data_IF_567394786807
#
_entry.id   IF_567394786807
#
_cell.length_a   1.000
_cell.length_b   1.000
_cell.length_c   1.000
_cell.angle_alpha   90.00
_cell.angle_beta   90.00
_cell.angle_gamma   90.00
#
_symmetry.space_group_name_H-M   'P 1'
#
loop_
_entity.id
_entity.type
_entity.pdbx_description
1 polymer ?
#
# COMPACT_ATOMS: atom_id res chain seq x y z
N UNK A 1 78.67 -36.61 -51.28
CA UNK A 1 76.90 -37.16 -50.64
C UNK A 1 76.54 -36.56 -49.07
N UNK A 2 75.64 -35.69 -49.31
CA UNK A 2 75.77 -34.86 -48.16
C UNK A 2 74.60 -35.76 -47.20
N UNK A 3 75.40 -35.99 -45.93
CA UNK A 3 74.24 -36.62 -44.83
C UNK A 3 73.31 -35.88 -43.88
N UNK A 4 72.40 -35.04 -44.49
CA UNK A 4 71.58 -33.88 -43.48
C UNK A 4 70.87 -34.59 -42.23
N UNK A 5 71.53 -34.04 -41.58
CA UNK A 5 71.13 -34.35 -39.64
C UNK A 5 69.86 -33.39 -39.81
N UNK A 6 68.91 -33.97 -39.60
CA UNK A 6 67.37 -33.72 -39.11
C UNK A 6 67.47 -32.80 -37.32
N UNK A 7 67.45 -31.74 -37.23
CA UNK A 7 67.32 -31.42 -35.69
C UNK A 7 66.41 -32.11 -34.98
N UNK A 8 66.50 -33.33 -34.21
CA UNK A 8 65.49 -33.46 -33.20
C UNK A 8 65.08 -32.63 -32.33
N UNK A 9 64.23 -32.12 -32.37
CA UNK A 9 63.02 -31.19 -31.72
C UNK A 9 62.64 -31.71 -30.60
N UNK A 10 63.67 -30.95 -29.67
CA UNK A 10 63.61 -31.14 -28.01
C UNK A 10 61.53 -31.01 -27.87
N UNK A 11 60.69 -32.11 -27.66
CA UNK A 11 59.35 -32.09 -27.36
C UNK A 11 59.42 -31.12 -25.94
N UNK A 12 59.23 -29.81 -26.47
CA UNK A 12 59.26 -28.84 -25.19
C UNK A 12 57.73 -29.48 -24.43
N UNK A 13 57.70 -30.34 -23.74
CA UNK A 13 56.62 -30.48 -22.59
C UNK A 13 56.49 -29.90 -22.08
N UNK A 14 55.52 -28.58 -22.45
CA UNK A 14 55.03 -27.51 -21.71
C UNK A 14 54.95 -28.03 -19.92
N UNK A 15 55.12 -27.25 -19.12
CA UNK A 15 54.83 -27.44 -18.06
C UNK A 15 53.45 -27.74 -17.76
N UNK A 16 52.51 -29.06 -18.21
CA UNK A 16 51.43 -29.40 -18.10
C UNK A 16 50.67 -29.10 -16.50
N UNK A 17 51.70 -29.60 -15.19
CA UNK A 17 51.55 -29.16 -14.20
C UNK A 17 50.62 -27.85 -14.04
N UNK A 18 51.71 -26.87 -14.30
CA UNK A 18 51.24 -25.75 -14.35
C UNK A 18 50.80 -24.94 -15.01
N UNK A 19 49.98 -25.29 -15.95
CA UNK A 19 49.11 -25.42 -16.62
C UNK A 19 47.51 -26.11 -16.02
N UNK A 20 47.76 -27.26 -15.42
CA UNK A 20 46.40 -27.67 -14.61
C UNK A 20 46.58 -26.83 -13.36
N UNK A 21 47.62 -26.28 -12.59
CA UNK A 21 47.27 -25.76 -11.31
C UNK A 21 46.73 -24.01 -11.79
N UNK A 22 46.62 -23.73 -12.93
CA UNK A 22 46.26 -22.73 -13.47
C UNK A 22 44.78 -22.80 -13.51
N UNK A 23 44.05 -23.74 -14.26
CA UNK A 23 43.13 -24.26 -14.58
C UNK A 23 42.26 -24.48 -13.47
N UNK A 24 42.86 -25.11 -12.19
CA UNK A 24 41.91 -25.19 -11.12
C UNK A 24 41.73 -23.58 -10.44
N UNK A 25 42.89 -23.11 -10.29
CA UNK A 25 42.63 -21.91 -9.33
C UNK A 25 41.93 -20.98 -9.99
N UNK A 26 41.83 -21.03 -11.67
CA UNK A 26 40.80 -20.17 -12.14
C UNK A 26 39.51 -21.00 -12.03
N UNK A 27 39.14 -21.93 -12.18
CA UNK A 27 37.77 -22.62 -11.82
C UNK A 27 37.53 -22.16 -10.27
N UNK A 28 38.54 -22.62 -9.33
CA UNK A 28 37.99 -21.80 -7.89
C UNK A 28 37.48 -20.69 -7.56
N UNK A 29 38.25 -19.79 -8.55
CA UNK A 29 38.16 -18.39 -8.20
C UNK A 29 36.44 -18.01 -8.99
N UNK A 30 36.52 -18.86 -9.91
CA UNK A 30 35.09 -18.73 -10.60
C UNK A 30 33.86 -19.00 -9.90
N UNK A 31 33.94 -20.23 -9.08
CA UNK A 31 33.03 -21.09 -8.45
C UNK A 31 32.81 -20.02 -7.46
N UNK A 32 34.28 -19.14 -6.37
CA UNK A 32 33.55 -18.45 -4.99
C UNK A 32 33.24 -17.56 -6.03
N UNK A 33 33.21 -16.33 -6.75
CA UNK A 33 32.41 -15.62 -7.45
C UNK A 33 30.95 -15.97 -7.61
N UNK A 34 30.41 -17.25 -8.27
CA UNK A 34 29.29 -17.32 -8.52
C UNK A 34 27.98 -17.92 -7.23
N UNK A 35 28.79 -18.49 -5.93
CA UNK A 35 28.74 -18.43 -4.83
C UNK A 35 28.21 -16.82 -4.27
N UNK A 36 29.17 -16.38 -4.37
CA UNK A 36 29.09 -14.77 -3.56
C UNK A 36 27.96 -14.03 -4.12
N UNK A 37 27.84 -14.17 -5.49
CA UNK A 37 26.26 -13.28 -6.52
C UNK A 37 24.76 -14.52 -5.97
N UNK A 38 25.24 -15.51 -5.92
CA UNK A 38 24.11 -16.89 -5.49
C UNK A 38 23.50 -15.86 -4.57
N UNK A 39 24.62 -16.04 -3.35
CA UNK A 39 24.34 -15.76 -1.72
C UNK A 39 23.95 -14.03 -1.42
N UNK A 40 24.50 -13.22 -2.06
CA UNK A 40 23.83 -12.04 -2.54
C UNK A 40 22.29 -12.29 -2.78
N UNK A 41 21.92 -12.65 -4.14
CA UNK A 41 20.68 -12.57 -4.35
C UNK A 41 20.03 -13.44 -3.38
N UNK A 42 19.95 -14.34 -3.13
CA UNK A 42 19.23 -14.73 -2.12
C UNK A 42 19.03 -13.99 -0.93
N UNK A 43 20.03 -13.10 -0.37
CA UNK A 43 19.85 -12.45 0.80
C UNK A 43 18.73 -11.21 0.47
N UNK A 44 18.99 -10.60 -1.30
CA UNK A 44 17.92 -9.64 -1.64
C UNK A 44 16.54 -9.90 -1.25
N UNK A 45 16.61 -11.24 -2.11
CA UNK A 45 15.18 -12.11 -2.60
C UNK A 45 14.36 -12.63 -1.37
N UNK A 46 15.20 -12.48 0.24
CA UNK A 46 14.98 -13.14 1.64
C UNK A 46 14.48 -11.29 2.20
N UNK A 47 15.26 -10.33 1.96
CA UNK A 47 14.91 -8.75 2.58
C UNK A 47 13.81 -8.53 1.67
N UNK A 48 13.45 -8.61 0.37
CA UNK A 48 12.56 -8.34 -0.42
C UNK A 48 11.04 -8.74 0.36
N UNK A 49 11.39 -9.80 0.11
CA UNK A 49 9.95 -11.44 0.86
C UNK A 49 9.78 -10.76 2.52
N UNK A 50 10.43 -10.17 3.38
CA UNK A 50 10.16 -9.30 4.32
C UNK A 50 10.15 -8.48 4.82
N UNK A 51 10.22 -7.58 3.56
CA UNK A 51 9.89 -6.10 3.37
C UNK A 51 8.32 -6.25 3.21
N UNK A 52 7.69 -7.19 2.10
CA UNK A 52 6.77 -7.03 1.61
C UNK A 52 5.96 -8.03 2.49
N UNK A 53 6.12 -8.59 3.85
CA UNK A 53 5.50 -9.47 4.60
C UNK A 53 5.05 -8.31 6.14
N UNK A 54 6.09 -7.56 6.09
CA UNK A 54 6.05 -6.65 6.98
C UNK A 54 4.60 -5.43 6.99
N UNK A 55 4.52 -5.39 5.16
CA UNK A 55 3.94 -4.28 4.55
C UNK A 55 2.25 -4.92 4.66
N UNK A 56 2.59 -6.57 4.35
CA UNK A 56 0.85 -7.47 4.09
C UNK A 56 0.60 -7.40 6.09
N UNK A 57 1.37 -6.82 6.89
CA UNK A 57 0.67 -6.79 8.09
C UNK A 57 0.32 -5.54 8.32
N UNK A 58 0.82 -4.71 7.94
CA UNK A 58 0.04 -3.42 7.94
C UNK A 58 -1.03 -2.98 7.54
N UNK A 59 -1.48 -3.51 6.32
CA UNK A 59 -2.25 -3.62 5.37
C UNK A 59 -3.51 -4.66 5.74
N UNK A 60 -3.11 -5.67 6.31
CA UNK A 60 -4.18 -6.33 7.18
C UNK A 60 -4.59 -5.58 7.80
N UNK A 61 -4.28 -5.55 9.08
CA UNK A 61 -4.88 -4.19 10.12
C UNK A 61 -5.41 -2.82 9.24
N UNK A 62 -5.31 -2.50 8.39
CA UNK A 62 -5.90 -1.65 7.57
C UNK A 62 -6.88 -2.42 6.83
N UNK A 63 -7.40 -3.12 7.03
CA UNK A 63 -8.31 -4.15 6.35
C UNK A 63 -9.05 -4.69 7.50
N UNK A 64 -8.78 -4.91 9.14
CA UNK A 64 -9.32 -5.30 9.79
C UNK A 64 -10.51 -4.74 10.28
N UNK A 65 -11.62 -6.14 10.38
CA UNK A 65 -13.12 -5.36 10.16
C UNK A 65 -13.82 -4.27 9.02
N UNK A 66 -13.59 -4.54 8.21
CA UNK A 66 -13.75 -3.36 7.02
C UNK A 66 -13.80 -2.14 7.52
N UNK A 67 -13.50 -1.25 8.82
CA UNK A 67 -13.91 0.05 9.09
C UNK A 67 -13.82 1.56 8.29
N UNK A 68 -12.83 0.61 7.57
CA UNK A 68 -12.66 1.73 6.35
C UNK A 68 -13.66 2.18 5.47
N UNK A 69 -14.64 0.66 5.22
CA UNK A 69 -15.63 0.70 3.83
C UNK A 69 -16.86 1.19 4.95
N UNK A 70 -17.06 0.65 5.84
CA UNK A 70 -18.16 1.05 6.61
C UNK A 70 -18.37 2.72 6.63
N UNK A 71 -17.55 3.01 6.98
CA UNK A 71 -17.48 4.26 7.60
C UNK A 71 -17.38 5.00 5.88
N UNK A 72 -17.06 4.92 4.72
CA UNK A 72 -17.43 5.34 4.19
C UNK A 72 -18.63 5.22 3.53
N UNK A 73 -19.59 4.06 3.46
CA UNK A 73 -20.82 4.34 3.29
C UNK A 73 -21.75 4.96 4.56
N UNK A 74 -21.19 5.05 5.23
CA UNK A 74 -22.10 5.72 6.39
C UNK A 74 -22.05 7.41 6.25
N UNK A 75 -21.24 7.83 5.87
CA UNK A 75 -20.79 9.02 5.68
C UNK A 75 -21.57 9.73 3.85
N UNK A 76 -21.50 8.20 3.10
CA UNK A 76 -22.18 8.69 1.90
C UNK A 76 -23.83 9.14 1.87
N UNK A 77 -24.08 7.82 3.40
CA UNK A 77 -25.93 7.74 3.65
C UNK A 77 -26.16 9.02 4.48
N UNK A 78 -25.07 9.14 5.49
CA UNK A 78 -25.41 10.89 5.97
C UNK A 78 -25.51 11.73 5.01
N UNK A 79 -24.90 11.74 4.24
CA UNK A 79 -25.35 12.66 3.13
C UNK A 79 -26.92 12.84 2.67
N UNK A 80 -27.00 11.79 2.01
CA UNK A 80 -27.98 11.51 1.21
C UNK A 80 -29.47 11.66 2.45
N UNK A 81 -29.32 11.25 3.77
CA UNK A 81 -30.01 11.74 5.13
C UNK A 81 -30.36 13.26 4.70
N UNK A 82 -29.01 13.91 4.72
CA UNK A 82 -29.40 15.35 5.34
C UNK A 82 -29.94 16.31 4.15
N UNK A 83 -29.72 15.84 2.73
CA UNK A 83 -30.24 16.21 1.48
C UNK A 83 -31.27 16.46 1.63
N UNK A 84 -31.93 14.82 2.21
CA UNK A 84 -33.62 14.38 2.33
C UNK A 84 -34.22 14.84 2.82
N UNK A 85 -33.35 15.36 3.95
CA UNK A 85 -34.02 15.77 5.38
C UNK A 85 -34.02 17.41 4.75
N UNK A 86 -33.84 18.19 4.19
CA UNK A 86 -33.52 19.78 3.47
C UNK A 86 -35.03 19.24 2.58
N UNK A 87 -35.05 18.33 1.32
CA UNK A 87 -35.84 18.34 1.00
C UNK A 87 -37.52 18.59 1.33
N UNK A 88 -37.43 17.29 2.61
CA UNK A 88 -38.56 16.94 3.14
C UNK A 88 -39.55 18.54 4.11
N UNK A 89 -37.76 18.98 4.38
CA UNK A 89 -38.52 20.37 5.37
C UNK A 89 -38.80 22.21 4.38
N UNK A 90 -37.89 21.70 3.28
CA UNK A 90 -38.47 22.83 2.42
C UNK A 90 -39.65 22.50 1.76
N UNK A 91 -40.20 21.62 1.60
CA UNK A 91 -41.75 21.13 0.94
C UNK A 91 -42.59 21.27 2.13
N UNK A 92 -42.26 20.95 3.24
CA UNK A 92 -43.56 21.13 4.29
C UNK A 92 -43.34 23.03 4.60
N UNK A 93 -42.16 23.15 4.74
CA UNK A 93 -42.42 25.12 4.91
C UNK A 93 -43.14 25.70 3.71
N UNK A 94 -42.84 25.17 2.22
CA UNK A 94 -43.96 25.44 1.33
C UNK A 94 -45.28 25.05 1.08
N UNK A 95 -45.83 23.89 1.39
CA UNK A 95 -47.13 23.24 1.34
C UNK A 95 -47.97 23.20 2.56
N UNK A 96 -47.10 23.26 3.63
CA UNK A 96 -47.65 23.14 5.18
C UNK A 96 -46.89 24.13 6.48
N UNK A 97 -46.25 25.41 5.94
CA UNK A 97 -46.07 26.10 6.71
C UNK A 97 -46.47 26.02 8.05
N UNK A 98 -47.36 26.20 8.86
CA UNK A 98 -47.70 25.29 10.25
C UNK A 98 -46.52 23.90 10.88
N UNK A 99 -46.50 23.43 9.74
CA UNK A 99 -45.75 22.27 10.07
C UNK A 99 -44.31 21.97 10.11
N UNK A 100 -43.77 23.08 9.52
CA UNK A 100 -42.40 23.44 9.58
C UNK A 100 -41.76 23.35 10.29
N UNK A 101 -42.27 23.65 11.66
CA UNK A 101 -41.46 23.79 13.08
C UNK A 101 -41.35 22.41 14.09
N UNK A 102 -42.03 21.16 13.10
CA UNK A 102 -41.57 19.93 13.57
C UNK A 102 -40.78 19.20 12.77
N UNK A 103 -40.71 19.76 11.08
CA UNK A 103 -39.96 19.32 10.43
C UNK A 103 -38.47 19.86 10.57
N UNK A 104 -38.24 21.04 11.03
CA UNK A 104 -36.90 21.87 11.26
C UNK A 104 -36.06 20.99 12.56
N UNK A 105 -36.59 20.23 13.50
CA UNK A 105 -35.62 19.31 14.13
C UNK A 105 -34.94 17.98 13.67
N UNK A 106 -35.83 17.78 12.83
CA UNK A 106 -35.66 16.56 12.30
C UNK A 106 -34.08 16.88 11.28
N UNK A 107 -34.40 17.99 10.51
CA UNK A 107 -33.01 18.70 9.91
C UNK A 107 -31.87 18.55 10.47
N UNK A 108 -32.07 19.12 11.72
CA UNK A 108 -31.36 19.34 12.69
C UNK A 108 -30.27 18.28 13.20
N UNK A 109 -31.22 17.47 13.54
CA UNK A 109 -30.82 15.69 14.02
C UNK A 109 -29.61 15.25 12.60
N UNK A 110 -30.04 15.76 11.58
CA UNK A 110 -29.50 14.89 10.42
C UNK A 110 -28.08 15.70 10.34
N UNK A 111 -28.13 17.22 10.54
CA UNK A 111 -26.83 17.97 10.59
C UNK A 111 -25.92 17.83 11.66
N UNK A 112 -26.72 17.46 12.76
CA UNK A 112 -25.97 17.59 13.89
C UNK A 112 -25.42 15.69 13.91
N UNK A 113 -25.68 14.67 13.47
CA UNK A 113 -25.56 13.34 13.03
C UNK A 113 -24.25 13.37 11.91
N UNK A 114 -24.33 14.36 10.96
CA UNK A 114 -23.17 14.44 10.10
C UNK A 114 -21.81 14.84 10.63
N UNK A 115 -22.01 16.00 11.55
CA UNK A 115 -21.23 16.55 12.10
C UNK A 115 -20.07 15.25 13.42
N UNK A 116 -21.11 14.79 14.36
CA UNK A 116 -20.72 13.84 15.14
C UNK A 116 -20.02 12.86 14.33
N UNK A 117 -20.41 12.15 13.02
CA UNK A 117 -20.02 11.17 12.40
C UNK A 117 -18.57 11.50 11.42
N UNK A 118 -18.14 12.94 11.42
CA UNK A 118 -17.16 13.06 10.96
C UNK A 118 -15.87 13.16 11.98
N UNK A 119 -16.66 13.73 13.40
CA UNK A 119 -15.87 13.98 14.17
C UNK A 119 -15.18 12.00 14.54
N UNK A 120 -16.40 11.07 14.68
CA UNK A 120 -15.93 9.67 14.98
C UNK A 120 -15.01 9.56 13.62
N UNK A 121 -14.58 9.53 12.66
CA UNK A 121 -14.22 9.07 11.71
C UNK A 121 -12.90 9.95 11.81
N UNK A 122 -12.25 11.03 12.04
CA UNK A 122 -11.45 11.69 12.86
C UNK A 122 -10.61 10.47 13.60
N UNK A 123 -11.22 10.31 14.72
CA UNK A 123 -10.79 9.23 16.04
C UNK A 123 -10.13 7.94 15.27
N UNK A 124 -11.45 7.15 14.26
CA UNK A 124 -11.04 6.08 13.87
C UNK A 124 -10.32 6.29 13.40
N UNK A 125 -9.80 7.09 11.99
CA UNK A 125 -8.54 7.36 11.57
C UNK A 125 -7.14 7.01 11.91
N UNK A 126 -7.01 8.07 13.35
CA UNK A 126 -6.04 7.95 13.95
C UNK A 126 -5.77 6.48 14.65
N UNK A 127 -7.01 6.10 15.17
CA UNK A 127 -6.53 4.76 16.01
C UNK A 127 -6.44 3.71 14.62
N UNK A 128 -6.47 3.38 13.45
CA UNK A 128 -6.29 2.26 12.52
C UNK A 128 -4.97 2.69 12.00
N UNK A 129 -4.27 4.30 12.18
CA UNK A 129 -3.22 4.74 11.38
C UNK A 129 -2.24 3.82 12.66
N UNK A 130 -2.66 4.06 14.12
CA UNK A 130 -1.44 3.56 15.11
C UNK A 130 -1.32 1.97 15.31
N UNK A 131 -2.69 0.89 15.06
CA UNK A 131 -2.81 -0.56 14.87
C UNK A 131 -1.97 -0.96 13.93
N UNK A 132 -1.79 -0.22 12.49
CA UNK A 132 -1.40 -0.61 11.26
C UNK A 132 0.13 -0.43 11.81
N UNK A 133 0.40 1.06 12.03
CA UNK A 133 1.98 1.06 12.28
C UNK A 133 2.77 0.27 13.38
N UNK A 134 1.77 -0.06 14.51
CA UNK A 134 2.19 -1.29 15.61
C UNK A 134 2.05 -2.80 15.26
N UNK A 135 1.25 -2.88 14.25
CA UNK A 135 1.58 -4.56 13.42
C UNK A 135 2.76 -4.85 12.54
N UNK A 136 3.22 -3.39 11.34
CA UNK A 136 4.34 -3.43 10.77
C UNK A 136 5.59 -3.59 12.26
N UNK A 137 5.72 -2.79 13.34
CA UNK A 137 6.64 -2.80 13.98
C UNK A 137 6.92 -4.09 14.69
N UNK A 138 5.96 -4.84 15.06
CA UNK A 138 5.74 -6.35 15.81
C UNK A 138 6.22 -7.27 14.55
N UNK A 139 5.62 -7.19 13.41
CA UNK A 139 5.89 -8.19 12.65
C UNK A 139 7.86 -8.10 12.08
N UNK A 140 8.21 -6.60 12.38
CA UNK A 140 9.16 -6.88 12.15
C UNK A 140 10.28 -6.75 13.27
N UNK A 141 9.80 -7.03 14.50
CA UNK A 141 10.37 -7.40 15.57
C UNK A 141 10.80 -9.03 15.46
N UNK A 142 9.56 -9.74 14.97
CA UNK A 142 9.73 -10.91 14.83
C UNK A 142 10.64 -11.50 13.39
N UNK A 143 11.21 -11.19 13.09
CA UNK A 143 12.05 -10.93 11.61
C UNK A 143 13.30 -10.64 11.65
N UNK A 144 13.78 -9.48 12.32
CA UNK A 144 15.09 -8.95 12.45
C UNK A 144 16.01 -9.79 13.11
N UNK A 145 15.87 -10.35 14.03
CA UNK A 145 16.22 -11.82 14.53
C UNK A 145 17.21 -12.64 13.81
N UNK A 146 16.30 -12.85 12.56
CA UNK A 146 16.69 -14.11 11.23
C UNK A 146 17.55 -14.05 10.19
N UNK A 147 18.46 -12.96 10.28
CA UNK A 147 19.26 -12.37 9.09
C UNK A 147 20.52 -12.33 9.76
N UNK A 148 21.16 -13.08 10.47
CA UNK A 148 22.71 -13.08 10.83
C UNK A 148 23.07 -14.37 10.09
N UNK A 149 23.88 -13.87 8.56
CA UNK A 149 24.23 -15.02 7.57
C UNK A 149 25.29 -14.56 7.72
N UNK A 150 26.58 -15.23 8.25
CA UNK A 150 28.27 -14.96 7.91
C UNK A 150 28.18 -15.93 6.76
N UNK A 151 28.79 -15.73 5.96
CA UNK A 151 29.77 -16.32 4.21
C UNK A 151 31.11 -16.17 4.84
N UNK A 152 31.99 -16.62 4.30
CA UNK A 152 33.56 -16.61 4.89
C UNK A 152 34.18 -15.36 4.28
N UNK A 153 33.53 -14.78 2.98
CA UNK A 153 34.17 -12.93 3.21
C UNK A 153 32.84 -11.96 3.28
N UNK A 154 32.13 -12.64 3.33
CA UNK A 154 30.94 -11.72 3.31
C UNK A 154 30.51 -11.26 4.92
N UNK A 155 30.36 -9.96 5.59
CA UNK A 155 29.51 -9.95 6.95
C UNK A 155 28.08 -9.35 6.12
N UNK A 156 27.08 -10.10 6.98
CA UNK A 156 25.68 -9.40 6.75
C UNK A 156 25.42 -8.69 7.84
N UNK A 157 24.72 -6.98 7.78
CA UNK A 157 24.94 -6.34 9.44
C UNK A 157 23.34 -6.95 9.38
N UNK A 158 22.77 -6.17 10.35
CA UNK A 158 21.19 -6.52 10.80
C UNK A 158 20.50 -5.52 9.88
N UNK A 159 19.29 -6.37 9.55
CA UNK A 159 18.34 -5.31 8.62
C UNK A 159 18.01 -3.68 9.59
N UNK A 160 17.61 -2.56 9.56
CA UNK A 160 17.36 -1.43 9.72
C UNK A 160 16.34 -1.11 8.86
N UNK A 161 15.42 -0.80 9.56
CA UNK A 161 13.95 -0.25 8.82
C UNK A 161 14.35 1.61 8.86
N UNK A 162 14.27 2.05 7.31
CA UNK A 162 14.88 3.38 7.56
C UNK A 162 12.99 4.25 7.39
N UNK A 163 12.27 3.71 6.72
CA UNK A 163 10.63 4.57 6.75
C UNK A 163 9.72 3.51 6.99
N UNK A 164 8.63 3.93 7.34
CA UNK A 164 6.82 3.46 7.85
C UNK A 164 6.21 4.51 7.08
N UNK A 165 5.76 3.97 6.01
CA UNK A 165 4.41 4.91 5.32
C UNK A 165 2.97 4.22 4.93
N UNK A 166 2.19 5.23 5.40
CA UNK A 166 0.89 4.85 5.39
C UNK A 166 0.64 5.67 4.33
N UNK A 167 -0.27 5.33 3.41
CA UNK A 167 -1.20 6.10 1.98
C UNK A 167 -2.59 5.54 1.37
N UNK A 168 -2.13 5.99 0.16
CA UNK A 168 -3.18 4.85 -0.87
C UNK A 168 -2.63 4.65 -1.84
N UNK A 169 -3.57 4.02 -2.79
CA UNK A 169 -2.65 3.08 -4.10
C UNK A 169 -3.88 4.66 -5.19
N UNK A 170 -2.52 4.55 -5.97
CA UNK A 170 -2.78 5.40 -7.39
C UNK A 170 -4.04 5.14 -7.79
N UNK A 171 -4.77 6.44 -8.49
CA UNK A 171 -5.73 6.34 -8.76
C UNK A 171 -7.11 4.68 -8.50
N UNK A 172 -7.09 4.61 -7.24
CA UNK A 172 -8.62 4.04 -6.57
C UNK A 172 -9.48 5.06 -6.40
N UNK A 173 -10.52 4.60 -6.60
CA UNK A 173 -11.88 5.70 -6.12
C UNK A 173 -12.03 5.07 -4.84
N UNK A 174 -13.40 5.20 -3.98
CA UNK A 174 -13.81 4.84 -3.05
C UNK A 174 -14.94 3.65 -3.61
N UNK A 175 -14.92 3.06 -2.35
CA UNK A 175 -15.87 1.58 -2.59
C UNK A 175 -17.34 1.86 -2.30
N UNK A 176 -18.05 3.44 -2.53
CA UNK A 176 -19.42 3.81 -2.85
C UNK A 176 -20.08 3.97 -4.02
N UNK A 177 -20.73 3.16 -4.00
CA UNK A 177 -21.59 3.15 -5.18
C UNK A 177 -22.28 4.11 -5.35
N UNK A 178 -22.40 5.36 -6.89
CA UNK A 178 -23.56 5.95 -6.84
C UNK A 178 -24.87 6.16 -6.82
N UNK A 179 -25.13 6.46 -5.99
CA UNK A 179 -26.66 6.53 -5.44
C UNK A 179 -27.58 7.12 -6.43
N UNK A 180 -29.11 6.23 -6.64
CA UNK A 180 -29.46 6.42 -7.99
C UNK A 180 -31.36 7.07 -7.41
N UNK A 181 -31.21 7.08 -5.93
CA UNK A 181 -32.45 7.55 -5.24
C UNK A 181 -32.91 8.87 -5.52
N UNK A 182 -31.83 9.53 -5.47
CA UNK A 182 -32.25 11.37 -5.51
C UNK A 182 -31.85 12.07 -7.16
N UNK A 183 -32.75 12.28 -7.76
CA UNK A 183 -31.89 12.27 -9.23
C UNK A 183 -31.46 13.70 -8.87
N UNK A 184 -31.75 15.03 -8.49
CA UNK A 184 -30.95 16.00 -8.31
C UNK A 184 -29.63 16.03 -7.82
N UNK A 185 -29.77 15.27 -6.61
CA UNK A 185 -28.34 15.06 -5.63
C UNK A 185 -27.19 14.10 -6.78
N UNK A 186 -27.90 13.32 -7.67
CA UNK A 186 -27.23 12.61 -9.06
C UNK A 186 -26.58 13.57 -9.71
N UNK A 187 -27.23 14.10 -10.24
CA UNK A 187 -26.76 15.31 -11.39
C UNK A 187 -26.07 16.22 -10.99
N UNK A 188 -26.37 16.74 -9.66
CA UNK A 188 -25.23 18.08 -9.05
C UNK A 188 -23.70 16.91 -8.91
N UNK A 189 -23.80 15.98 -8.49
CA UNK A 189 -22.78 14.78 -8.06
C UNK A 189 -21.99 14.73 -9.92
N UNK A 190 -22.69 14.20 -10.49
CA UNK A 190 -22.02 14.60 -11.89
C UNK A 190 -21.42 15.40 -12.21
N UNK A 191 -22.12 16.66 -12.36
CA UNK A 191 -21.50 18.05 -12.25
C UNK A 191 -20.21 18.58 -11.28
N UNK A 192 -20.47 18.11 -10.32
CA UNK A 192 -19.03 18.06 -9.22
C UNK A 192 -17.91 17.23 -9.81
N UNK A 193 -18.03 16.15 -10.59
CA UNK A 193 -17.22 15.36 -11.04
C UNK A 193 -17.05 14.68 -9.50
N UNK A 194 -17.79 14.40 -8.43
CA UNK A 194 -17.75 13.73 -7.31
C UNK A 194 -17.95 12.03 -8.18
N UNK A 195 -18.48 11.65 -9.09
CA UNK A 195 -18.22 10.20 -9.39
C UNK A 195 -17.51 10.18 -10.82
N UNK A 196 -17.00 8.51 -10.54
CA UNK A 196 -16.15 8.59 -11.62
C UNK A 196 -16.67 7.12 -11.95
N UNK A 197 -16.75 7.05 -13.51
CA UNK A 197 -17.26 5.35 -13.97
C UNK A 197 -15.82 4.64 -14.04
N UNK A 198 -15.44 3.49 -13.16
CA UNK A 198 -14.64 2.51 -13.04
C UNK A 198 -14.26 2.02 -14.91
N UNK A 199 -13.31 1.89 -15.05
CA UNK A 199 -12.96 0.32 -16.03
C UNK A 199 -14.25 -1.01 -16.17
N UNK A 200 -14.51 -1.14 -15.08
CA UNK A 200 -15.84 -2.04 -15.48
C UNK A 200 -17.18 -2.06 -15.09
N UNK A 201 -17.34 -0.47 -15.31
CA UNK A 201 -18.61 0.11 -15.93
C UNK A 201 -19.40 0.30 -14.88
N UNK A 202 -18.76 0.68 -13.32
CA UNK A 202 -19.25 0.90 -11.96
C UNK A 202 -19.16 2.44 -11.54
N UNK A 203 -20.26 2.75 -11.20
CA UNK A 203 -20.43 4.49 -10.63
C UNK A 203 -20.00 4.73 -9.32
N UNK A 204 -18.39 4.97 -9.02
CA UNK A 204 -17.97 5.01 -8.00
C UNK A 204 -17.61 6.66 -7.47
N UNK A 205 -17.66 6.94 -6.25
CA UNK A 205 -17.45 8.00 -5.68
C UNK A 205 -16.18 8.52 -5.58
N UNK A 206 -15.57 9.99 -5.98
CA UNK A 206 -13.91 9.68 -5.84
C UNK A 206 -13.84 10.10 -4.41
N UNK A 207 -12.27 9.53 -4.37
CA UNK A 207 -12.02 9.43 -3.26
C UNK A 207 -10.79 10.71 -2.84
N UNK A 208 -10.68 10.74 -2.14
CA UNK A 208 -9.96 11.85 -1.39
C UNK A 208 -10.31 13.46 -1.45
N UNK A 209 -12.02 13.56 -1.97
CA UNK A 209 -12.44 14.50 -2.60
C UNK A 209 -13.77 14.82 -1.27
N UNK A 210 -13.74 16.35 -0.47
CA UNK A 210 -15.04 16.31 0.31
C UNK A 210 -15.85 16.22 -0.84
N UNK A 211 -17.16 15.75 -0.60
CA UNK A 211 -18.42 15.88 -1.34
C UNK A 211 -19.29 16.64 -0.92
N UNK A 212 -19.22 17.99 -0.63
CA UNK A 212 -19.91 18.93 -0.08
C UNK A 212 -21.26 19.03 -0.71
N UNK A 213 -22.61 19.16 0.51
CA UNK A 213 -23.92 19.12 -0.57
C UNK A 213 -23.68 21.17 -1.05
N UNK A 214 -24.59 21.35 -2.05
CA UNK A 214 -24.79 22.36 -2.74
C UNK A 214 -25.61 22.99 -1.53
N UNK A 215 -25.52 24.56 -1.70
CA UNK A 215 -26.57 25.62 -0.74
C UNK A 215 -26.59 25.20 0.56
N UNK A 216 -27.11 25.64 1.58
CA UNK A 216 -27.23 25.99 2.88
C UNK A 216 -26.63 24.91 3.65
N UNK A 217 -26.30 23.31 3.51
CA UNK A 217 -25.28 22.60 3.74
C UNK A 217 -24.42 22.80 3.20
N UNK A 218 -23.72 23.35 3.07
CA UNK A 218 -22.12 23.57 2.19
C UNK A 218 -21.11 23.54 3.55
N UNK A 219 -21.33 23.92 4.67
CA UNK A 219 -20.56 24.00 5.71
C UNK A 219 -20.77 22.19 5.97
N UNK A 220 -21.38 21.75 5.69
CA UNK A 220 -21.02 20.26 6.27
C UNK A 220 -19.62 19.37 5.25
N UNK A 221 -19.03 18.41 5.84
CA UNK A 221 -17.74 18.05 5.38
C UNK A 221 -18.53 16.26 4.56
N UNK A 222 -18.10 15.82 3.85
CA UNK A 222 -18.87 14.34 3.34
C UNK A 222 -16.90 13.91 2.92
N UNK A 223 -15.70 13.18 3.82
CA UNK A 223 -14.61 12.85 3.37
C UNK A 223 -14.84 11.19 2.89
N UNK A 224 -14.46 10.85 1.92
CA UNK A 224 -14.90 9.65 1.67
C UNK A 224 -13.11 8.74 1.43
N UNK A 225 -12.85 8.23 2.12
CA UNK A 225 -10.74 7.34 1.99
C UNK A 225 -11.18 6.87 0.38
N UNK A 226 -9.99 6.69 0.15
CA UNK A 226 -9.38 5.68 -1.18
C UNK A 226 -9.74 4.55 -0.53
N UNK A 227 -10.32 3.69 -1.50
CA UNK A 227 -10.95 1.98 -1.09
C UNK A 227 -11.26 1.57 -1.84
N UNK A 228 -10.83 0.05 -2.88
CA UNK A 228 -10.96 -0.51 -3.38
C UNK A 228 -12.52 -1.09 -3.87
N UNK A 229 -13.24 -1.04 -4.81
CA UNK A 229 -14.46 -1.91 -4.64
C UNK A 229 -14.33 -3.33 -4.45
N UNK A 230 -15.74 -3.52 -3.85
CA UNK A 230 -15.97 -5.17 -3.96
C UNK A 230 -15.92 -6.31 -5.19
N UNK A 231 -15.33 -7.08 -5.31
CA UNK A 231 -15.56 -7.93 -6.80
C UNK A 231 -16.29 -9.62 -6.12
N UNK A 232 -17.48 -9.48 -6.85
CA UNK A 232 -18.05 -10.57 -6.58
C UNK A 232 -18.68 -10.37 -5.26
N UNK A 233 -19.13 -9.41 -4.33
CA UNK A 233 -19.28 -9.16 -3.22
C UNK A 233 -18.48 -10.06 -1.91
N UNK A 234 -17.43 -9.99 -2.44
CA UNK A 234 -16.52 -10.56 -1.17
C UNK A 234 -15.42 -9.26 -0.96
N UNK A 235 -14.90 -9.25 0.09
CA UNK A 235 -14.06 -9.07 0.42
C UNK A 235 -12.40 -9.44 0.42
N UNK A 236 -12.03 -8.59 -0.54
CA UNK A 236 -10.45 -9.12 -1.11
C UNK A 236 -9.78 -9.25 -0.04
N UNK A 237 -8.91 -10.37 0.01
CA UNK A 237 -7.62 -10.05 0.95
C UNK A 237 -6.27 -8.89 0.69
N UNK A 238 -5.95 -8.69 2.05
CA UNK A 238 -4.93 -7.40 1.51
C UNK A 238 -3.64 -8.12 0.39
N UNK A 239 -3.34 -7.33 -0.39
CA UNK A 239 -2.09 -8.26 -1.39
C UNK A 239 -1.01 -6.95 -1.38
N UNK A 240 0.26 -7.56 -1.97
CA UNK A 240 1.52 -7.07 -2.45
C UNK A 240 1.11 -6.40 -3.54
N UNK A 241 1.69 -4.77 -3.70
CA UNK A 241 1.81 -3.79 -4.89
C UNK A 241 3.13 -3.49 -4.67
N UNK A 242 3.39 -2.85 -6.14
CA UNK A 242 4.31 -2.73 -6.56
C UNK A 242 4.54 -0.98 -6.02
N UNK A 243 5.82 -0.69 -5.23
CA UNK A 243 6.36 0.23 -4.56
C UNK A 243 5.93 1.86 -5.37
N UNK A 244 5.97 1.51 -6.37
CA UNK A 244 5.79 2.67 -7.73
C UNK A 244 4.50 3.21 -7.26
N UNK A 245 3.49 2.23 -7.24
CA UNK A 245 1.70 2.99 -7.22
C UNK A 245 1.37 3.51 -5.25
N UNK A 246 2.38 3.37 -4.52
CA UNK A 246 1.87 4.09 -3.30
C UNK A 246 2.33 5.59 -3.81
N UNK A 247 1.09 6.05 -2.95
CA UNK A 247 0.64 7.47 -3.33
C UNK A 247 0.41 7.90 -1.55
N UNK A 248 1.28 8.99 -0.81
CA UNK A 248 0.68 9.43 0.31
C UNK A 248 -0.48 10.01 0.61
N UNK A 249 -1.37 9.27 1.83
CA UNK A 249 -2.65 9.52 1.76
C UNK A 249 -2.60 11.25 2.21
N UNK A 250 -3.74 11.71 1.40
CA UNK A 250 -4.07 13.23 1.84
C UNK A 250 -4.89 13.36 3.43
N UNK A 251 -4.34 14.50 3.95
CA UNK A 251 -4.27 14.42 5.20
C UNK A 251 -5.73 14.75 5.68
N UNK A 252 -6.18 13.95 6.50
CA UNK A 252 -7.51 13.86 7.16
C UNK A 252 -8.12 12.35 6.71
N UNK A 253 -7.51 12.08 5.28
CA UNK A 253 -8.18 10.51 4.98
C UNK A 253 -7.65 9.52 5.74
N UNK A 254 -8.40 8.53 5.71
CA UNK A 254 -7.76 7.12 6.14
C UNK A 254 -6.94 6.42 5.26
N UNK A 255 -5.92 5.80 5.43
CA UNK A 255 -4.91 5.19 4.71
C UNK A 255 -5.44 3.96 4.30
N UNK A 256 -5.02 3.19 3.02
CA UNK A 256 -5.53 1.82 1.89
C UNK A 256 -3.93 1.03 1.83
N UNK A 257 -2.71 2.02 1.71
CA UNK A 257 -2.07 1.22 1.89
C UNK A 257 -0.70 1.06 2.85
N UNK A 258 -0.09 0.21 3.00
CA UNK A 258 1.24 -0.14 4.20
C UNK A 258 2.36 -0.11 3.42
N UNK A 259 3.57 1.29 3.35
CA UNK A 259 4.57 0.84 2.66
C UNK A 259 5.99 0.75 3.48
N UNK A 260 7.11 -0.09 3.74
CA UNK A 260 8.34 -0.30 4.75
C UNK A 260 9.40 0.28 3.71
N UNK A 261 10.33 0.53 4.04
CA UNK A 261 11.54 0.58 3.54
C UNK A 261 13.01 -0.21 4.31
N UNK A 262 13.51 -1.16 4.38
CA UNK A 262 14.47 -1.84 4.71
C UNK A 262 15.82 -1.57 4.22
N UNK A 263 16.98 -1.25 4.86
CA UNK A 263 18.13 -1.33 4.27
C UNK A 263 18.80 -2.27 5.42
N UNK A 264 19.66 -3.17 4.46
CA UNK A 264 20.76 -4.12 5.06
C UNK A 264 22.59 -4.14 4.53
N UNK A 265 23.44 -4.17 5.34
CA UNK A 265 24.61 -3.56 5.36
C UNK A 265 25.09 -5.37 5.09
N UNK A 266 26.03 -4.69 3.63
CA UNK A 266 26.67 -5.99 2.97
C UNK A 266 27.85 -5.60 3.04
N UNK A 267 28.72 -6.09 3.50
CA UNK A 267 30.83 -5.69 3.89
C UNK A 267 31.19 -6.97 3.22
N UNK A 268 32.33 -6.06 2.90
CA UNK A 268 33.44 -7.79 2.67
C UNK A 268 34.24 -7.86 4.04
N UNK A 269 34.52 -9.01 4.23
CA UNK A 269 35.73 -9.55 5.22
C UNK A 269 37.07 -9.50 5.09
N UNK A 270 37.21 -9.23 4.01
CA UNK A 270 39.19 -9.24 3.62
C UNK A 270 39.10 -7.63 3.13
N UNK A 271 39.83 -6.76 3.81
CA UNK A 271 41.04 -5.63 3.04
C UNK A 271 40.26 -4.84 2.98
N UNK A 272 40.27 -3.73 2.38
CA UNK A 272 39.72 -2.19 2.74
C UNK A 272 38.04 -2.38 2.35
N UNK A 273 37.53 -2.37 3.93
CA UNK A 273 35.91 -2.56 3.69
C UNK A 273 35.34 -1.62 2.93
N UNK A 274 34.81 -2.25 1.74
CA UNK A 274 34.05 -2.15 0.67
C UNK A 274 32.41 -2.49 0.82
N UNK A 275 31.50 -1.84 1.00
CA UNK A 275 30.25 -1.86 2.06
C UNK A 275 29.62 -1.26 0.50
N UNK A 276 28.17 -2.49 0.54
CA UNK A 276 27.20 -1.53 -0.24
C UNK A 276 25.55 -1.83 0.80
N UNK A 277 25.22 -1.43 0.56
CA UNK A 277 23.63 -1.32 1.13
C UNK A 277 22.52 -1.75 0.50
N UNK A 278 22.01 -2.94 0.90
CA UNK A 278 20.54 -3.43 -0.01
C UNK A 278 19.82 -3.09 0.52
N UNK A 279 18.40 -2.28 -0.63
CA UNK A 279 17.53 -1.59 0.03
C UNK A 279 16.60 -2.72 -0.42
N UNK A 280 15.33 -2.76 0.12
CA UNK A 280 14.26 -3.32 -0.37
C UNK A 280 12.99 -2.41 0.14
N UNK A 281 11.95 -2.62 -0.44
CA UNK A 281 11.01 -1.41 -0.81
C UNK A 281 9.59 -2.41 -0.84
N UNK A 282 8.72 -2.83 0.37
CA UNK A 282 7.74 -3.81 0.42
C UNK A 282 6.36 -2.52 0.94
N UNK A 283 5.34 -3.24 -0.16
CA UNK A 283 4.40 -2.57 -0.24
C UNK A 283 3.33 -3.46 -0.36
N UNK A 284 1.96 -2.94 0.19
CA UNK A 284 0.39 -3.76 0.40
C UNK A 284 -0.69 -3.11 0.12
N UNK A 285 -1.51 -3.22 -0.04
CA UNK A 285 -3.25 -2.62 -0.41
C UNK A 285 -3.49 -3.49 0.48
N UNK A 286 -4.59 -2.46 0.95
CA UNK A 286 -5.85 -3.74 1.64
C UNK A 286 -7.21 -3.12 1.01
N UNK A 287 -8.22 -3.50 0.73
CA UNK A 287 -9.66 -4.14 0.15
C UNK A 287 -10.61 -3.62 1.14
N UNK A 288 -11.13 -3.08 0.82
CA UNK A 288 -12.65 -2.66 1.87
C UNK A 288 -13.92 -3.35 1.21
N UNK A 289 -14.44 -3.40 2.19
CA UNK A 289 -15.60 -4.67 2.36
C UNK A 289 -17.16 -4.24 2.54
N UNK A 290 -17.48 -5.49 3.08
CA UNK A 290 -18.69 -6.10 3.16
C UNK A 290 -20.18 -5.80 2.74
N UNK A 291 -21.09 -6.47 1.52
CA UNK A 291 -22.46 -5.91 1.75
C UNK A 291 -23.23 -5.79 3.04
N UNK A 292 -23.60 -4.67 3.31
CA UNK A 292 -24.41 -4.41 4.31
C UNK A 292 -26.00 -4.94 4.06
N UNK A 293 -26.03 -5.94 4.44
CA UNK A 293 -27.76 -6.32 4.29
C UNK A 293 -28.89 -5.34 4.02
#
# INVERSE_FOLDING_TARGET
MNTSRIPKRRQERGNIIILACFSFMALSVTLMIAYSFCGVYWLHNRLQASADEIALAGAKKLNDRDRIGQMNNMIARCRQLVHSSREDYDTTKKDYPELASFAEPLLDEARTSATDLEQERKKMNAVIKSEALQAMKDRYADIKGTYAMVLPWLTVGTPVVTTWSLGKFDDVQSNVTEFTQFKELKDQDRTQNYVTTSATGLNLYTAEKNHKLVNTDADLDFNLSSLPPLVGKQISSARNIQPKDFVPVTSGYAPSTAQITIQLKVATGLGVATGSTLIAKGTALTTGAAKQQ
#
